data_IF_313967825401
#
_entry.id   IF_313967825401
#
_cell.length_a   1.000
_cell.length_b   1.000
_cell.length_c   1.000
_cell.angle_alpha   90.00
_cell.angle_beta   90.00
_cell.angle_gamma   90.00
#
_symmetry.space_group_name_H-M   'P 1'
#
loop_
_entity.id
_entity.type
_entity.pdbx_description
1 polymer ?
#
# COMPACT_ATOMS: atom_id res chain seq x y z
N UNK A 1 -10.93 15.36 13.04
CA UNK A 1 -9.39 15.13 12.71
C UNK A 1 -9.66 13.89 11.83
N UNK A 2 -9.07 14.08 10.52
CA UNK A 2 -9.08 12.66 9.08
C UNK A 2 -7.81 11.85 9.37
N UNK A 3 -8.41 10.79 8.85
CA UNK A 3 -7.23 9.79 8.36
C UNK A 3 -6.65 10.44 7.06
N UNK A 4 -5.07 10.53 6.52
CA UNK A 4 -4.63 10.57 5.40
C UNK A 4 -4.03 9.66 4.86
N UNK A 5 -4.85 9.58 3.18
CA UNK A 5 -4.22 8.33 2.56
C UNK A 5 -3.35 9.10 1.47
N UNK A 6 -1.98 8.99 1.19
CA UNK A 6 -1.28 9.24 0.36
C UNK A 6 -0.79 8.29 -0.27
N UNK A 7 -1.25 8.38 -2.08
CA UNK A 7 -0.43 7.07 -2.81
C UNK A 7 0.43 7.52 -4.01
N UNK A 8 1.51 6.64 -4.21
CA UNK A 8 2.44 7.04 -5.55
C UNK A 8 1.49 5.75 -5.95
N UNK A 9 1.80 5.87 -7.33
CA UNK A 9 1.15 4.76 -8.53
C UNK A 9 2.08 4.98 -10.08
N UNK A 10 2.09 4.16 -10.78
CA UNK A 10 2.96 4.13 -11.85
C UNK A 10 1.76 3.48 -13.18
N UNK A 11 0.96 2.86 -12.81
CA UNK A 11 0.16 1.85 -13.39
C UNK A 11 -1.02 2.13 -12.96
N UNK A 12 -1.60 2.44 -11.95
CA UNK A 12 -3.18 3.04 -11.52
C UNK A 12 -3.42 1.95 -10.36
N UNK A 13 -2.84 0.59 -10.17
CA UNK A 13 -3.27 -0.24 -9.02
C UNK A 13 -3.23 0.75 -7.38
N UNK A 14 -2.18 1.27 -7.63
CA UNK A 14 -1.91 1.67 -6.08
C UNK A 14 -3.09 2.56 -6.10
N UNK A 15 -3.03 3.35 -6.65
CA UNK A 15 -4.68 4.63 -6.54
C UNK A 15 -5.81 3.29 -6.37
N UNK A 16 -6.07 2.43 -7.14
CA UNK A 16 -7.29 1.97 -6.73
C UNK A 16 -7.23 1.50 -5.55
N UNK A 17 -6.42 0.67 -4.64
CA UNK A 17 -5.91 0.47 -3.52
C UNK A 17 -6.43 1.03 -2.74
N UNK A 18 -5.75 2.38 -2.93
CA UNK A 18 -6.07 3.63 -1.75
C UNK A 18 -7.37 4.17 -1.74
N UNK A 19 -7.81 4.21 -2.91
CA UNK A 19 -9.17 4.42 -3.26
C UNK A 19 -10.38 3.82 -2.53
N UNK A 20 -9.63 1.93 -2.40
CA UNK A 20 -10.74 1.26 -1.90
C UNK A 20 -10.83 1.48 -0.08
N UNK A 21 -9.27 1.47 0.43
CA UNK A 21 -9.10 2.13 1.69
C UNK A 21 -9.66 3.05 1.78
N UNK A 22 -9.28 4.68 1.38
CA UNK A 22 -10.41 5.53 1.85
C UNK A 22 -11.85 5.45 1.80
N UNK A 23 -12.06 4.64 0.97
CA UNK A 23 -13.71 4.61 0.84
C UNK A 23 -14.12 3.65 2.06
N UNK A 24 -13.52 2.79 2.06
CA UNK A 24 -13.94 1.55 3.14
C UNK A 24 -13.49 2.23 5.09
N UNK A 25 -12.92 3.35 4.89
CA UNK A 25 -13.06 3.68 6.54
C UNK A 25 -13.89 4.86 6.39
N UNK A 26 -13.68 5.97 5.03
CA UNK A 26 -14.92 6.64 5.17
C UNK A 26 -16.36 5.87 5.97
N UNK A 27 -16.89 5.02 4.98
CA UNK A 27 -17.81 3.82 5.48
C UNK A 27 -17.87 3.34 7.08
N UNK A 28 -16.89 3.21 7.54
CA UNK A 28 -16.62 3.45 9.07
C UNK A 28 -16.98 4.46 10.22
N UNK A 29 -17.33 5.89 9.43
CA UNK A 29 -17.42 6.86 9.92
C UNK A 29 -16.33 7.70 10.10
N UNK A 30 -15.68 7.55 9.55
CA UNK A 30 -13.97 8.24 9.44
C UNK A 30 -13.79 9.28 8.72
N UNK A 31 -13.29 10.67 8.84
CA UNK A 31 -12.86 11.78 8.06
C UNK A 31 -11.97 11.30 7.51
N UNK A 32 -11.91 11.21 5.94
CA UNK A 32 -11.18 10.53 5.11
C UNK A 32 -10.40 11.47 3.94
N UNK A 33 -9.17 12.29 3.91
CA UNK A 33 -8.20 13.01 2.65
C UNK A 33 -7.80 11.87 1.60
N UNK A 34 -7.77 12.04 0.60
CA UNK A 34 -7.67 10.87 -0.30
C UNK A 34 -6.62 11.83 -1.67
N UNK A 35 -5.07 12.23 -1.10
CA UNK A 35 -4.28 12.10 -2.18
C UNK A 35 -3.12 11.65 -2.67
N UNK A 36 -2.64 12.10 -4.10
CA UNK A 36 -1.88 11.58 -4.57
C UNK A 36 -0.61 12.40 -4.53
N UNK A 37 0.47 11.77 -4.15
CA UNK A 37 1.73 11.93 -3.83
C UNK A 37 2.39 14.02 -4.05
N UNK A 38 1.92 13.39 -5.63
CA UNK A 38 2.08 15.13 -6.49
C UNK A 38 1.12 15.99 -6.17
N UNK A 39 0.58 15.74 -4.83
CA UNK A 39 -0.56 16.58 -4.67
C UNK A 39 -0.90 16.93 -3.25
N UNK A 40 0.28 16.43 -2.39
CA UNK A 40 0.36 16.88 -1.04
C UNK A 40 1.35 17.52 -1.09
N UNK A 41 1.62 18.64 -1.36
CA UNK A 41 2.77 19.76 -0.99
C UNK A 41 2.32 20.54 0.27
N UNK A 42 1.09 20.58 0.73
CA UNK A 42 1.06 21.25 1.89
C UNK A 42 -0.43 20.51 2.74
N UNK A 43 0.12 19.91 4.33
CA UNK A 43 -0.43 18.80 4.99
C UNK A 43 -0.25 19.57 6.09
N UNK A 44 -1.82 19.62 6.57
CA UNK A 44 -2.13 20.48 8.01
C UNK A 44 -1.47 19.24 9.07
N UNK A 45 -0.68 18.60 9.45
CA UNK A 45 -0.68 17.57 10.10
C UNK A 45 -1.47 17.85 11.35
N UNK A 46 -2.03 19.02 12.23
CA UNK A 46 -2.99 19.40 13.31
C UNK A 46 -4.12 18.95 13.14
N UNK A 47 -4.70 18.41 11.70
CA UNK A 47 -6.01 17.93 11.48
C UNK A 47 -6.29 16.49 11.21
N UNK A 48 -4.89 15.69 11.08
CA UNK A 48 -4.70 14.11 11.01
C UNK A 48 -4.29 13.52 11.78
N UNK A 49 -5.31 12.94 12.23
CA UNK A 49 -4.96 11.67 13.47
C UNK A 49 -4.39 10.64 13.39
N UNK A 50 -4.50 10.14 12.01
CA UNK A 50 -3.83 8.64 11.57
C UNK A 50 -3.17 9.04 9.79
N UNK A 51 -2.20 8.10 9.11
CA UNK A 51 -1.87 7.92 7.73
C UNK A 51 -2.09 7.01 7.40
N UNK A 52 -2.14 6.72 6.01
CA UNK A 52 -2.14 5.25 4.97
C UNK A 52 -0.82 6.08 4.20
N UNK A 53 -0.22 5.23 3.71
CA UNK A 53 0.68 5.23 2.43
C UNK A 53 1.06 4.46 1.67
N UNK A 54 0.71 4.49 0.28
CA UNK A 54 0.27 3.78 -0.38
C UNK A 54 1.44 3.75 -1.79
N UNK A 55 2.23 2.64 -1.87
CA UNK A 55 3.08 2.84 -2.81
C UNK A 55 3.16 1.50 -3.75
N UNK A 56 3.90 1.45 -5.06
CA UNK A 56 4.01 0.58 -5.75
C UNK A 56 5.73 0.10 -5.50
N UNK A 57 6.24 -1.50 -5.86
CA UNK A 57 7.26 -1.82 -6.22
C UNK A 57 7.56 -1.87 -7.84
N UNK A 58 8.29 -0.98 -8.26
CA UNK A 58 8.91 -0.99 -9.16
C UNK A 58 10.43 -0.96 -9.44
N UNK A 59 10.72 -2.57 -10.13
CA UNK A 59 12.45 -2.83 -10.72
C UNK A 59 12.99 -2.70 -9.22
N UNK A 60 12.78 -3.08 -8.22
CA UNK A 60 13.05 -3.50 -6.59
C UNK A 60 12.63 -2.30 -5.81
N UNK A 61 12.53 -1.01 -6.21
CA UNK A 61 11.98 -0.05 -5.16
C UNK A 61 11.10 0.63 -5.24
N UNK A 62 10.81 1.32 -4.11
CA UNK A 62 9.18 2.13 -4.05
C UNK A 62 9.46 3.08 -4.55
N UNK A 63 8.31 4.03 -5.54
CA UNK A 63 8.66 5.17 -5.77
C UNK A 63 9.23 6.39 -5.18
N UNK A 64 10.26 7.13 -5.88
CA UNK A 64 10.79 8.08 -5.23
C UNK A 64 9.67 9.41 -4.63
N UNK A 65 8.98 9.42 -5.31
CA UNK A 65 8.15 10.29 -4.80
C UNK A 65 7.48 10.04 -3.20
N UNK A 66 7.01 8.97 -3.43
CA UNK A 66 6.75 8.31 -1.86
C UNK A 66 7.59 8.34 -0.44
N UNK A 67 9.32 7.85 -1.35
CA UNK A 67 10.08 8.09 -0.44
C UNK A 67 10.66 9.26 0.02
N UNK A 68 10.44 10.39 -0.93
CA UNK A 68 10.43 11.89 -0.88
C UNK A 68 9.14 12.25 0.40
N UNK A 69 8.56 12.35 0.11
CA UNK A 69 7.16 12.56 1.14
C UNK A 69 7.17 11.57 2.39
N UNK A 70 7.70 10.71 2.28
CA UNK A 70 7.77 9.54 4.03
C UNK A 70 9.04 10.21 4.49
N UNK A 71 10.05 11.01 4.08
CA UNK A 71 11.44 11.40 4.21
C UNK A 71 10.87 13.07 5.29
N UNK A 72 10.60 13.98 4.31
CA UNK A 72 10.04 14.86 4.51
C UNK A 72 9.24 14.88 5.75
N UNK A 73 7.97 14.31 6.32
CA UNK A 73 7.24 13.88 7.01
C UNK A 73 7.35 13.20 8.13
N UNK A 74 8.65 12.46 8.37
CA UNK A 74 8.70 11.50 8.81
C UNK A 74 8.66 11.90 10.47
N UNK A 75 8.96 12.77 11.05
CA UNK A 75 8.54 13.10 12.53
C UNK A 75 6.77 13.07 12.41
N UNK A 76 6.02 13.78 11.62
CA UNK A 76 4.42 13.78 11.66
C UNK A 76 4.20 12.24 11.31
N UNK A 77 4.43 11.69 10.42
CA UNK A 77 4.05 10.07 10.47
C UNK A 77 4.49 9.01 11.71
N UNK A 78 5.67 9.69 12.62
CA UNK A 78 6.48 8.69 13.62
C UNK A 78 5.22 9.31 14.78
N UNK A 79 4.48 10.14 14.64
CA UNK A 79 3.83 11.00 15.94
C UNK A 79 2.49 10.57 16.05
N UNK A 80 2.05 9.54 14.73
CA UNK A 80 0.80 8.81 15.08
C UNK A 80 0.22 7.40 14.47
N UNK A 81 -0.83 6.82 14.35
CA UNK A 81 -0.74 5.44 14.05
C UNK A 81 -0.61 5.65 12.45
N UNK A 82 0.30 4.77 12.17
CA UNK A 82 0.40 4.81 10.14
C UNK A 82 0.34 3.22 9.83
N UNK A 83 -0.34 3.02 8.31
CA UNK A 83 -0.02 1.71 7.42
C UNK A 83 1.01 2.29 6.52
N UNK A 84 1.79 1.44 5.99
CA UNK A 84 2.06 1.67 5.10
C UNK A 84 1.57 0.20 4.03
N UNK A 85 0.88 0.77 2.85
CA UNK A 85 0.76 -0.82 1.97
C UNK A 85 1.59 -0.67 1.20
N UNK A 86 2.56 -1.88 0.83
CA UNK A 86 3.31 -1.85 -0.31
C UNK A 86 2.48 -2.81 -1.35
N UNK A 87 2.45 -2.11 -2.72
CA UNK A 87 1.59 -2.60 -3.67
C UNK A 87 2.59 -4.00 -4.62
N UNK A 88 2.67 -4.71 -4.77
CA UNK A 88 3.63 -5.66 -5.78
C UNK A 88 2.88 -7.09 -6.41
N UNK A 89 3.49 -7.06 -7.68
CA UNK A 89 2.81 -8.30 -8.23
C UNK A 89 3.14 -9.74 -7.18
N UNK A 90 4.82 -9.90 -6.61
CA UNK A 90 5.43 -10.65 -6.07
C UNK A 90 4.96 -11.21 -4.49
N UNK A 91 3.43 -10.00 -4.02
CA UNK A 91 2.53 -10.31 -3.06
C UNK A 91 1.94 -11.26 -3.23
N UNK A 92 1.55 -11.70 -4.71
CA UNK A 92 0.37 -12.32 -5.41
C UNK A 92 0.96 -14.07 -5.08
N UNK A 93 2.47 -14.02 -5.25
CA UNK A 93 2.83 -15.50 -5.51
C UNK A 93 3.38 -15.82 -3.94
N UNK A 94 3.74 -17.53 -4.21
CA UNK A 94 3.93 -18.42 -2.87
C UNK A 94 5.53 -18.79 -3.08
N UNK A 95 6.96 -18.07 -3.59
CA UNK A 95 7.69 -17.87 -3.31
C UNK A 95 8.39 -17.52 -2.10
N UNK A 96 8.97 -18.23 -1.29
CA UNK A 96 9.93 -17.62 0.20
C UNK A 96 10.56 -16.17 -0.39
N UNK A 97 11.19 -16.86 -1.49
CA UNK A 97 12.55 -15.61 -1.64
C UNK A 97 11.77 -14.38 -2.08
N UNK A 98 10.52 -14.60 -3.00
CA UNK A 98 10.26 -13.12 -3.30
C UNK A 98 9.83 -12.38 -2.74
N UNK A 99 8.51 -13.45 -1.82
CA UNK A 99 8.42 -13.03 -0.31
C UNK A 99 9.11 -12.23 0.50
N UNK A 100 10.64 -12.90 0.91
CA UNK A 100 11.40 -12.06 1.55
C UNK A 100 12.10 -11.21 0.97
N UNK A 101 12.15 -10.80 -0.38
CA UNK A 101 12.20 -9.59 -1.20
C UNK A 101 11.44 -8.43 -0.81
N UNK A 102 10.06 -8.45 -1.04
CA UNK A 102 9.16 -7.12 -1.04
C UNK A 102 9.63 -7.06 0.35
N UNK A 103 9.14 -7.61 1.51
CA UNK A 103 9.20 -7.34 2.89
C UNK A 103 10.69 -6.93 3.44
N UNK A 104 12.17 -7.21 2.54
CA UNK A 104 13.09 -6.42 2.43
C UNK A 104 13.08 -4.78 2.03
N UNK A 105 12.51 -4.87 1.06
CA UNK A 105 12.48 -3.35 0.14
C UNK A 105 11.24 -2.97 1.07
N UNK A 106 10.19 -3.28 1.69
CA UNK A 106 9.88 -2.21 2.51
C UNK A 106 10.52 -1.72 3.62
N UNK A 107 10.72 -2.95 4.35
CA UNK A 107 11.88 -2.42 5.33
C UNK A 107 12.81 -0.96 5.25
N UNK A 108 14.07 -1.34 4.03
CA UNK A 108 14.87 -0.57 3.70
C UNK A 108 13.86 0.63 3.38
N UNK A 109 13.12 0.69 2.64
CA UNK A 109 12.21 2.48 2.27
C UNK A 109 11.60 2.77 3.83
N UNK A 110 11.10 2.10 5.02
CA UNK A 110 11.25 2.55 6.00
C UNK A 110 12.16 3.46 6.59
N UNK A 111 13.32 2.52 6.61
CA UNK A 111 14.83 2.88 7.06
C UNK A 111 15.40 4.09 7.01
N UNK A 112 15.13 4.21 5.36
CA UNK A 112 15.62 5.22 4.46
C UNK A 112 14.85 6.70 4.66
N UNK A 113 13.68 6.42 4.89
CA UNK A 113 13.02 7.52 5.05
C UNK A 113 12.93 7.92 6.72
N UNK A 114 13.13 7.09 7.73
CA UNK A 114 13.34 7.50 8.93
C UNK A 114 11.73 7.48 9.49
N UNK A 115 11.09 6.62 8.60
CA UNK A 115 9.61 6.20 9.13
C UNK A 115 9.44 4.85 9.53
N UNK A 116 8.69 5.00 10.98
CA UNK A 116 8.45 3.51 11.29
C UNK A 116 6.58 3.51 11.62
N UNK A 117 6.26 3.15 10.40
CA UNK A 117 5.08 2.63 10.35
C UNK A 117 4.46 1.36 11.43
N UNK A 118 3.05 1.52 12.22
CA UNK A 118 2.34 0.59 12.81
C UNK A 118 2.65 -0.62 12.13
N UNK A 119 2.66 -0.65 10.61
CA UNK A 119 2.21 -1.94 10.35
C UNK A 119 2.16 -1.79 8.84
N UNK A 120 3.16 -3.09 8.42
CA UNK A 120 3.48 -3.52 6.80
C UNK A 120 2.47 -4.20 6.13
N UNK A 121 1.79 -3.54 4.99
CA UNK A 121 1.38 -4.89 4.73
C UNK A 121 1.51 -4.83 2.96
N UNK A 122 1.57 -6.36 2.64
CA UNK A 122 1.60 -6.28 1.21
C UNK A 122 0.50 -6.60 0.76
N UNK A 123 0.56 -6.20 -0.42
CA UNK A 123 -0.57 -5.96 -1.20
C UNK A 123 -0.65 -6.44 -2.79
N UNK A 124 -1.05 -7.65 -3.10
CA UNK A 124 -1.24 -8.29 -4.22
C UNK A 124 -1.54 -6.92 -5.38
N UNK A 125 -0.80 -6.84 -6.55
CA UNK A 125 -1.42 -6.02 -7.14
C UNK A 125 -1.50 -6.53 -8.55
N UNK A 126 -1.77 -5.53 -9.69
CA UNK A 126 -2.77 -6.11 -11.09
C UNK A 126 -1.34 -6.14 -12.04
N UNK A 127 -1.76 -7.25 -12.98
CA UNK A 127 -0.71 -7.32 -14.08
C UNK A 127 -1.64 -6.59 -15.28
N UNK A 128 -0.78 -6.05 -15.99
CA UNK A 128 -1.13 -5.37 -17.46
C UNK A 128 -0.43 -6.05 -18.53
N UNK A 129 -0.79 -6.74 -19.01
CA UNK A 129 -0.31 -7.71 -20.63
C UNK A 129 0.57 -7.13 -21.49
N UNK A 130 0.30 -5.33 -21.37
CA UNK A 130 0.77 -4.70 -22.79
C UNK A 130 1.99 -3.65 -23.09
N UNK A 131 2.98 -3.78 -21.48
CA UNK A 131 3.82 -3.06 -21.41
C UNK A 131 5.00 -3.55 -21.00
N UNK A 132 5.86 -4.70 -20.56
CA UNK A 132 6.84 -5.34 -20.38
C UNK A 132 7.37 -6.43 -20.13
N UNK A 133 8.63 -7.00 -21.04
CA UNK A 133 9.22 -8.51 -20.93
C UNK A 133 9.35 -9.12 -19.67
N UNK A 134 10.15 -8.23 -19.00
CA UNK A 134 9.72 -8.85 -17.16
C UNK A 134 8.74 -9.28 -16.98
N UNK A 135 7.70 -8.45 -16.70
CA UNK A 135 6.31 -9.09 -16.44
C UNK A 135 5.84 -10.45 -17.09
N UNK A 136 6.11 -10.67 -17.95
CA UNK A 136 6.10 -11.55 -19.03
C UNK A 136 7.18 -13.00 -18.94
N UNK A 137 7.79 -12.94 -18.23
CA UNK A 137 8.91 -13.82 -17.50
C UNK A 137 8.44 -14.16 -16.21
N UNK A 138 8.02 -12.87 -15.11
CA UNK A 138 7.64 -13.36 -14.14
C UNK A 138 6.31 -14.22 -14.01
N UNK A 139 4.88 -14.09 -15.02
CA UNK A 139 3.35 -14.68 -14.81
C UNK A 139 4.23 -16.09 -15.72
N UNK A 140 5.01 -16.50 -16.91
CA UNK A 140 5.71 -17.42 -17.07
C UNK A 140 5.97 -18.30 -15.98
N UNK A 141 6.53 -17.97 -15.38
CA UNK A 141 7.03 -18.70 -13.67
C UNK A 141 5.93 -19.34 -12.80
N UNK A 142 5.09 -18.05 -12.65
CA UNK A 142 3.90 -18.29 -11.86
C UNK A 142 3.29 -19.58 -12.50
N UNK A 143 3.04 -19.15 -13.86
CA UNK A 143 2.09 -19.86 -14.38
C UNK A 143 2.82 -21.61 -14.22
N UNK A 144 3.91 -21.74 -14.75
CA UNK A 144 4.80 -22.96 -14.44
C UNK A 144 4.34 -23.80 -13.54
N UNK A 145 4.26 -22.99 -12.21
CA UNK A 145 4.37 -23.43 -10.73
C UNK A 145 2.77 -23.87 -10.34
N UNK A 146 1.90 -23.31 -11.04
CA UNK A 146 0.27 -23.84 -10.79
C UNK A 146 0.30 -24.62 -11.58
N UNK A 147 0.00 -25.75 -11.41
CA UNK A 147 -0.02 -26.72 -12.91
C UNK A 147 -1.91 -26.52 -12.59
N UNK A 148 -2.48 -26.18 -13.99
CA UNK A 148 -4.00 -26.63 -14.43
C UNK A 148 -4.60 -25.24 -14.60
N UNK A 149 -3.99 -24.08 -14.83
CA UNK A 149 -5.20 -22.75 -15.20
C UNK A 149 -3.99 -22.18 -16.68
N UNK A 150 -4.63 -22.59 -17.74
CA UNK A 150 -4.48 -22.09 -18.73
C UNK A 150 -4.37 -20.09 -19.00
N UNK A 151 -3.25 -19.17 -18.90
CA UNK A 151 -3.40 -17.93 -18.49
C UNK A 151 -3.37 -17.46 -19.95
N UNK A 152 -4.18 -16.68 -20.54
CA UNK A 152 -4.08 -16.09 -21.93
C UNK A 152 -3.57 -14.67 -21.53
N UNK A 153 -2.53 -14.72 -22.43
CA UNK A 153 -1.72 -13.76 -22.67
C UNK A 153 -2.15 -12.74 -22.97
N UNK A 154 -3.15 -12.29 -23.27
CA UNK A 154 -3.45 -10.85 -23.81
C UNK A 154 -5.05 -10.18 -22.72
N UNK A 155 -4.99 -10.97 -21.53
CA UNK A 155 -6.15 -10.26 -20.52
C UNK A 155 -5.23 -9.80 -19.72
N UNK A 156 -5.37 -8.66 -18.49
CA UNK A 156 -5.08 -7.92 -17.76
C UNK A 156 -5.65 -8.69 -16.56
N UNK A 157 -5.28 -9.46 -15.35
CA UNK A 157 -5.34 -9.88 -13.96
C UNK A 157 -4.77 -9.10 -12.86
N UNK A 158 -6.14 -9.33 -12.38
CA UNK A 158 -5.80 -8.43 -10.79
C UNK A 158 -6.14 -9.41 -9.89
N UNK A 159 -5.06 -9.41 -8.86
CA UNK A 159 -4.22 -10.32 -7.83
C UNK A 159 -4.78 -10.18 -6.16
N UNK A 160 -5.52 -8.79 -6.24
CA UNK A 160 -5.34 -8.01 -5.05
C UNK A 160 -6.82 -8.71 -4.30
N UNK A 161 -6.47 -9.11 -3.18
CA UNK A 161 -7.48 -9.77 -2.01
C UNK A 161 -8.21 -8.42 -1.38
N UNK A 162 -9.22 -7.96 -2.05
CA UNK A 162 -9.88 -6.66 -1.63
C UNK A 162 -11.08 -7.23 -0.46
N UNK A 163 -11.49 -8.56 0.03
CA UNK A 163 -11.57 -9.00 1.09
C UNK A 163 -10.88 -9.01 2.48
N UNK A 164 -9.55 -9.32 2.40
CA UNK A 164 -8.66 -9.01 3.23
C UNK A 164 -8.33 -8.04 3.40
N UNK A 165 -8.03 -7.04 2.53
CA UNK A 165 -8.15 -5.89 2.33
C UNK A 165 -9.19 -5.18 3.48
N UNK A 166 -10.29 -5.14 3.06
CA UNK A 166 -11.57 -4.69 3.83
C UNK A 166 -11.27 -5.01 4.89
N UNK A 167 -10.95 -5.72 5.56
CA UNK A 167 -11.07 -6.42 6.66
C UNK A 167 -9.58 -5.77 7.49
N UNK A 168 -9.14 -5.66 6.97
CA UNK A 168 -7.48 -4.77 7.41
C UNK A 168 -7.87 -3.58 7.96
N UNK A 169 -8.36 -2.85 6.88
CA UNK A 169 -9.39 -1.27 7.23
C UNK A 169 -10.32 -1.44 8.26
N UNK A 170 -11.24 -2.66 8.32
CA UNK A 170 -12.33 -2.71 9.48
C UNK A 170 -11.62 -2.69 10.78
N UNK A 171 -10.25 -3.73 10.81
CA UNK A 171 -10.08 -3.78 12.13
C UNK A 171 -9.46 -2.56 12.89
N UNK A 172 -8.47 -1.80 11.52
CA UNK A 172 -8.17 -0.52 11.69
C UNK A 172 -8.09 0.76 12.32
N UNK A 173 -9.45 0.62 11.55
CA UNK A 173 -10.21 1.50 12.16
C UNK A 173 -11.26 1.59 13.22
N UNK A 174 -11.16 0.41 14.05
CA UNK A 174 -11.70 -0.22 15.19
C UNK A 174 -10.54 0.35 16.34
N UNK A 175 -9.30 -0.26 16.23
CA UNK A 175 -7.93 0.37 16.77
C UNK A 175 -7.84 1.58 16.98
N UNK A 176 -7.84 2.54 16.06
CA UNK A 176 -8.49 4.17 16.40
C UNK A 176 -9.24 4.52 16.89
N UNK A 177 -10.56 3.97 16.74
CA UNK A 177 -11.06 4.35 17.67
C UNK A 177 -11.10 3.71 19.52
N UNK A 178 -10.93 2.89 19.92
CA UNK A 178 -10.29 2.79 20.77
C UNK A 178 -9.10 3.18 21.82
N UNK A 179 -8.10 3.68 21.10
CA UNK A 179 -7.04 4.75 20.85
C UNK A 179 -7.53 6.04 21.20
N UNK A 180 -8.11 6.45 20.92
CA UNK A 180 -8.84 7.89 20.72
C UNK A 180 -9.82 7.86 22.40
N UNK A 181 -10.64 7.09 22.95
CA UNK A 181 -11.04 6.79 24.05
C UNK A 181 -10.03 6.58 25.15
N UNK A 182 -9.21 5.77 25.04
CA UNK A 182 -8.44 6.29 26.01
C UNK A 182 -7.32 7.56 26.39
N UNK A 183 -7.70 8.39 25.05
CA UNK A 183 -6.60 9.54 25.55
C UNK A 183 -7.17 10.50 26.05
N UNK A 184 -8.79 10.26 26.11
CA UNK A 184 -9.68 10.89 26.91
C UNK A 184 -10.15 11.13 28.52
N UNK A 185 -9.57 10.08 28.98
CA UNK A 185 -9.99 9.40 30.41
C UNK A 185 -8.25 10.13 31.18
#
# INVERSE_FOLDING_TARGET
MAILVVYATTEGQTRRVARFVAHRLAGRGRGVELLAVADAEEIDWTSVEAAVLAGSVHMGRVQADLAAFATDHAAALNARPTLFLQVSLCAAGTDPEELAEIDRIARAFCAEAGWRPGRIVQVAGAFRFTQYDFFRRWAMRHIAAQKGETVDPGQDREYTDWAALGALCDGWAEELGEGSARSRT
#
